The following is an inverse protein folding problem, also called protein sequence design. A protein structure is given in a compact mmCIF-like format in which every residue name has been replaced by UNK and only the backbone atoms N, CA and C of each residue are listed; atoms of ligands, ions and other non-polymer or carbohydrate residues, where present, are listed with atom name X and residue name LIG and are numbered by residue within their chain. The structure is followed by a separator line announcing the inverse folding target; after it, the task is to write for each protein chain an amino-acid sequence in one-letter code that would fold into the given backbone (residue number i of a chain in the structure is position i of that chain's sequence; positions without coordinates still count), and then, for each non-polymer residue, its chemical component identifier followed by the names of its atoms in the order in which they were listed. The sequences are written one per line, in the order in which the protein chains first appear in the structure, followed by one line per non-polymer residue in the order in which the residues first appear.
data_IF_371306882854
#
_entry.id   IF_371306882854
#
_cell.length_a   1.000
_cell.length_b   1.000
_cell.length_c   1.000
_cell.angle_alpha   90.00
_cell.angle_beta   90.00
_cell.angle_gamma   90.00
#
_symmetry.space_group_name_H-M   'P 1'
#
loop_
_entity.id
_entity.type
_entity.pdbx_description
1 polymer ?
#
# COMPACT_ATOMS: atom_id res chain seq x y z
N UNK A 1 -13.65 -18.60 22.23
CA UNK A 1 -12.18 -19.33 22.95
C UNK A 1 -11.44 -19.22 21.82
N UNK A 2 -10.23 -18.42 22.23
CA UNK A 2 -9.29 -18.15 21.06
C UNK A 2 -8.01 -19.07 21.26
N UNK A 3 -7.62 -19.16 22.25
CA UNK A 3 -6.67 -20.45 22.60
C UNK A 3 -7.80 -22.18 22.61
N UNK A 4 -6.80 -22.96 22.38
CA UNK A 4 -7.67 -24.21 22.45
C UNK A 4 -6.07 -25.50 23.00
N UNK A 5 -6.72 -26.20 23.88
CA UNK A 5 -5.82 -27.28 23.79
C UNK A 5 -6.16 -28.72 22.98
N UNK A 6 -4.82 -29.21 22.45
CA UNK A 6 -4.83 -30.14 21.45
C UNK A 6 -3.58 -31.10 21.77
N UNK A 7 -4.12 -32.18 22.07
CA UNK A 7 -2.83 -33.73 22.36
C UNK A 7 -1.50 -32.72 22.76
N UNK A 8 -1.36 -32.18 24.34
CA UNK A 8 -0.64 -31.63 25.07
C UNK A 8 -0.11 -30.41 24.70
N UNK A 9 -0.55 -29.57 23.62
CA UNK A 9 -0.25 -28.57 23.17
C UNK A 9 -1.41 -27.30 23.37
N UNK A 10 -0.72 -25.92 23.55
CA UNK A 10 -1.80 -25.19 23.63
C UNK A 10 -2.04 -24.16 22.22
N UNK A 11 -3.15 -23.97 21.18
CA UNK A 11 -3.18 -23.70 19.77
C UNK A 11 -3.86 -22.14 19.77
N UNK A 12 -3.16 -20.80 19.77
CA UNK A 12 -4.28 -19.68 19.81
C UNK A 12 -4.30 -19.84 18.39
N UNK A 13 -5.91 -19.41 18.47
CA UNK A 13 -6.79 -18.87 17.24
C UNK A 13 -6.79 -17.66 17.40
N UNK A 14 -6.67 -16.35 16.70
CA UNK A 14 -6.92 -15.13 16.77
C UNK A 14 -7.09 -13.99 15.74
N UNK A 15 -8.59 -13.66 15.13
CA UNK A 15 -8.42 -12.74 14.76
C UNK A 15 -8.34 -11.09 15.38
N UNK A 16 -7.40 -10.70 15.02
CA UNK A 16 -7.22 -9.77 15.67
C UNK A 16 -7.90 -8.33 15.03
N UNK A 17 -8.40 -7.93 13.53
CA UNK A 17 -9.28 -7.24 13.41
C UNK A 17 -10.57 -8.00 12.57
N UNK A 18 -10.97 -8.83 13.58
CA UNK A 18 -12.22 -9.10 13.01
C UNK A 18 -12.07 -10.49 11.74
N UNK A 19 -13.89 -10.83 11.78
CA UNK A 19 -14.37 -11.33 11.14
C UNK A 19 -13.69 -11.84 9.39
N UNK A 20 -13.43 -10.79 8.62
CA UNK A 20 -12.34 -10.89 7.21
C UNK A 20 -11.24 -10.59 8.07
N UNK A 21 -10.40 -10.19 9.41
CA UNK A 21 -9.28 -9.66 9.59
C UNK A 21 -8.41 -10.96 9.30
N UNK A 22 -7.01 -10.18 9.07
CA UNK A 22 -5.96 -12.31 9.26
C UNK A 22 -6.23 -12.74 10.09
N UNK A 23 -5.73 -14.01 9.76
CA UNK A 23 -6.25 -15.40 10.93
C UNK A 23 -4.51 -15.72 11.21
N UNK A 24 -4.31 -15.37 12.70
CA UNK A 24 -3.07 -15.79 13.09
C UNK A 24 -3.46 -17.13 14.25
N UNK A 25 -2.27 -18.51 13.40
CA UNK A 25 -2.77 -19.47 14.37
C UNK A 25 -1.07 -20.12 14.34
N UNK A 26 -0.74 -20.35 15.92
CA UNK A 26 0.30 -21.10 16.26
C UNK A 26 -0.35 -21.88 17.34
N UNK A 27 1.13 -23.00 17.62
CA UNK A 27 0.53 -23.57 18.40
C UNK A 27 2.09 -23.53 19.56
N UNK A 28 1.94 -23.45 21.17
CA UNK A 28 2.62 -23.24 22.08
C UNK A 28 1.99 -24.78 23.28
N UNK A 29 4.12 -24.84 23.89
CA UNK A 29 3.81 -25.61 25.02
C UNK A 29 3.31 -25.63 26.23
N UNK A 30 3.36 -24.12 26.48
CA UNK A 30 2.38 -23.96 27.88
C UNK A 30 1.29 -22.63 27.76
N UNK A 31 0.49 -23.03 28.29
CA UNK A 31 -0.96 -21.85 28.35
C UNK A 31 -0.72 -20.19 28.70
N UNK A 32 0.62 -20.34 29.44
CA UNK A 32 1.00 -18.55 29.70
C UNK A 32 1.34 -18.07 28.51
N UNK A 33 2.27 -18.60 27.42
CA UNK A 33 3.24 -18.33 26.84
C UNK A 33 1.92 -18.35 25.14
N UNK A 34 0.69 -19.25 25.46
CA UNK A 34 -0.33 -18.96 24.50
C UNK A 34 -1.04 -17.60 24.83
N UNK A 35 -1.14 -17.81 26.05
CA UNK A 35 -2.19 -16.15 26.94
C UNK A 35 -1.10 -14.97 26.59
N UNK A 36 0.12 -14.93 26.37
CA UNK A 36 0.95 -13.64 26.44
C UNK A 36 1.26 -13.33 24.42
N UNK A 37 1.27 -14.85 24.22
CA UNK A 37 0.94 -14.42 22.77
C UNK A 37 -0.18 -13.78 21.92
N UNK A 38 -1.25 -14.40 22.34
CA UNK A 38 -2.57 -14.05 22.11
C UNK A 38 -2.77 -12.10 22.54
N UNK A 39 -2.09 -11.75 23.60
CA UNK A 39 -2.57 -10.72 23.67
C UNK A 39 -1.29 -9.55 23.20
N UNK A 40 -0.53 -9.89 22.83
CA UNK A 40 0.80 -9.35 22.14
C UNK A 40 0.08 -9.10 20.77
N UNK A 41 -0.59 -10.30 20.12
CA UNK A 41 -1.32 -10.17 18.55
C UNK A 41 -2.10 -9.11 18.52
N UNK A 42 -3.11 -9.46 19.36
CA UNK A 42 -3.78 -8.09 19.72
C UNK A 42 -3.12 -6.76 19.57
N UNK A 43 -2.73 -6.68 20.82
CA UNK A 43 -2.05 -5.42 20.82
C UNK A 43 -1.23 -5.03 19.62
N UNK A 44 -1.00 -5.85 18.81
CA UNK A 44 0.18 -5.26 17.85
C UNK A 44 -0.38 -4.77 16.52
N UNK A 45 -1.58 -5.89 16.52
CA UNK A 45 -2.11 -5.80 14.81
C UNK A 45 -3.65 -4.73 15.27
N UNK A 46 -3.59 -4.21 16.20
CA UNK A 46 -4.89 -3.11 16.41
C UNK A 46 -4.42 -1.78 16.44
N UNK A 47 -3.18 -1.57 16.91
CA UNK A 47 -2.75 -0.63 16.74
C UNK A 47 -2.13 -0.39 15.52
N UNK A 48 -2.61 -1.31 14.34
CA UNK A 48 -1.78 -0.73 13.18
C UNK A 48 -3.29 -0.09 11.95
N UNK A 49 -4.32 0.15 12.24
CA UNK A 49 -5.30 0.73 11.63
C UNK A 49 -4.52 1.59 10.42
N UNK A 50 -3.71 2.22 10.96
CA UNK A 50 -3.05 3.43 9.51
C UNK A 50 -2.02 2.90 9.12
N UNK A 51 -2.04 1.75 9.52
CA UNK A 51 -0.70 0.67 8.65
C UNK A 51 -1.83 -0.57 8.03
N UNK A 52 -2.87 0.03 7.53
CA UNK A 52 -3.78 -0.92 6.90
C UNK A 52 -3.42 -0.85 5.60
N UNK A 53 -2.35 -2.49 5.08
CA UNK A 53 -2.50 -2.73 3.83
C UNK A 53 -2.14 -1.78 3.11
N UNK A 54 -0.88 -1.06 2.84
CA UNK A 54 -0.59 -0.13 1.63
C UNK A 54 -1.87 -0.64 0.27
N UNK A 55 -2.82 -0.16 0.44
CA UNK A 55 -3.74 0.57 -0.23
C UNK A 55 -3.24 1.49 -1.24
N UNK A 56 -2.06 0.47 -2.05
CA UNK A 56 -1.53 0.85 -3.49
C UNK A 56 -2.55 1.95 -4.11
N UNK A 57 -2.47 3.09 -4.43
CA UNK A 57 -3.38 3.60 -4.84
C UNK A 57 -3.59 2.86 -5.92
N UNK A 58 -4.72 2.92 -6.49
CA UNK A 58 -4.89 1.74 -8.12
C UNK A 58 -5.12 2.52 -8.73
N UNK A 59 -5.22 3.84 -9.19
CA UNK A 59 -5.15 4.91 -9.87
C UNK A 59 -4.43 4.85 -10.89
N UNK A 60 -4.62 4.59 -11.99
CA UNK A 60 -3.37 4.81 -13.38
C UNK A 60 -2.81 6.39 -13.13
N UNK A 61 -1.73 6.76 -13.89
CA UNK A 61 -1.10 7.94 -13.49
C UNK A 61 -1.95 8.96 -14.51
N UNK A 62 -2.49 8.60 -15.63
CA UNK A 62 -3.40 9.34 -16.35
C UNK A 62 -4.47 9.87 -15.53
N UNK A 63 -5.30 8.74 -14.05
CA UNK A 63 -6.26 9.48 -13.37
C UNK A 63 -5.55 10.34 -12.52
N UNK A 64 -4.31 10.11 -12.15
CA UNK A 64 -3.74 11.22 -11.39
C UNK A 64 -3.39 12.72 -11.70
N UNK A 65 -2.98 12.75 -13.11
CA UNK A 65 -2.71 13.74 -13.91
C UNK A 65 -3.75 14.75 -13.94
N UNK A 66 -5.04 14.05 -14.03
CA UNK A 66 -6.53 14.23 -14.53
C UNK A 66 -6.80 15.40 -12.93
N UNK A 67 -6.66 14.58 -11.98
CA UNK A 67 -6.80 14.65 -10.69
C UNK A 67 -6.63 15.89 -10.04
N UNK A 68 -4.70 16.08 -10.41
CA UNK A 68 -3.43 17.15 -9.92
C UNK A 68 -4.22 18.30 -11.09
N UNK A 69 -4.39 18.32 -12.30
CA UNK A 69 -5.39 18.87 -13.03
C UNK A 69 -6.36 19.53 -13.38
N UNK A 70 -7.18 19.17 -12.14
CA UNK A 70 -8.87 19.65 -11.66
C UNK A 70 -8.57 20.20 -10.36
N UNK A 71 -7.55 20.35 -9.52
CA UNK A 71 -7.69 20.62 -8.28
C UNK A 71 -6.45 21.76 -8.44
N UNK A 72 -5.36 21.40 -8.57
CA UNK A 72 -4.18 22.41 -8.70
C UNK A 72 -3.68 22.84 -10.30
N UNK A 73 -3.83 22.17 -11.15
CA UNK A 73 -3.44 22.50 -12.67
C UNK A 73 -4.40 23.76 -13.17
N UNK A 74 -5.58 23.91 -12.93
CA UNK A 74 -6.18 25.44 -12.66
C UNK A 74 -5.81 26.35 -13.11
N UNK A 75 -5.29 26.23 -11.30
CA UNK A 75 -4.07 27.58 -10.77
C UNK A 75 -3.38 27.99 -11.58
N UNK A 76 -2.04 27.49 -12.11
CA UNK A 76 -1.41 27.67 -13.00
C UNK A 76 -1.52 28.16 -14.21
N UNK A 77 -0.64 29.80 -14.91
CA UNK A 77 -0.62 30.22 -16.10
C UNK A 77 -0.04 29.32 -16.78
N UNK A 78 0.57 28.20 -16.72
CA UNK A 78 0.83 26.97 -17.63
C UNK A 78 0.75 25.71 -17.54
N UNK A 79 -0.73 26.07 -16.46
CA UNK A 79 -1.38 24.25 -16.19
C UNK A 79 -1.77 23.04 -17.29
N UNK A 80 -2.14 23.90 -18.75
CA UNK A 80 -2.54 23.28 -19.91
C UNK A 80 -1.04 22.52 -20.35
N UNK A 81 0.00 23.51 -20.37
CA UNK A 81 1.26 22.79 -21.25
C UNK A 81 1.82 22.01 -20.06
N UNK A 82 2.15 21.93 -18.81
CA UNK A 82 2.30 20.83 -18.30
C UNK A 82 1.48 19.64 -17.88
N UNK A 83 0.22 19.84 -18.07
CA UNK A 83 -0.48 18.50 -18.24
C UNK A 83 -0.38 18.00 -19.44
N UNK A 84 -0.02 18.54 -20.38
CA UNK A 84 0.34 17.88 -21.74
C UNK A 84 1.15 17.52 -21.74
N UNK A 85 2.84 17.69 -21.25
CA UNK A 85 3.51 16.61 -21.21
C UNK A 85 3.91 15.56 -19.94
N UNK A 86 2.85 15.56 -18.73
CA UNK A 86 2.48 14.78 -18.29
C UNK A 86 2.04 13.70 -18.64
N UNK A 87 0.81 14.11 -19.77
CA UNK A 87 0.19 13.44 -20.60
C UNK A 87 0.53 12.14 -21.59
N UNK A 88 2.49 12.95 -22.31
CA UNK A 88 2.62 12.33 -23.09
C UNK A 88 3.69 11.38 -22.52
N UNK A 89 4.38 12.10 -21.66
CA UNK A 89 5.16 10.97 -20.61
C UNK A 89 4.14 9.35 -20.33
N UNK A 90 3.07 10.13 -19.44
CA UNK A 90 2.39 8.96 -19.36
C UNK A 90 1.95 7.63 -20.45
N UNK A 91 1.53 8.40 -21.91
CA UNK A 91 1.94 7.26 -22.85
C UNK A 91 2.87 7.16 -23.09
N UNK A 92 3.73 7.52 -23.01
CA UNK A 92 5.30 7.04 -23.28
C UNK A 92 5.64 5.61 -22.45
N UNK A 93 5.26 5.72 -20.84
CA UNK A 93 5.40 4.71 -19.95
C UNK A 93 4.19 3.55 -20.42
N UNK A 94 2.99 3.85 -21.53
CA UNK A 94 1.61 2.58 -20.94
C UNK A 94 1.11 2.68 -19.83
N UNK A 95 1.08 3.95 -19.44
CA UNK A 95 0.08 4.38 -18.70
C UNK A 95 -0.18 3.45 -17.34
N UNK A 96 1.21 3.45 -16.89
CA UNK A 96 0.87 2.68 -15.38
C UNK A 96 0.36 3.23 -14.21
N UNK A 97 0.42 1.88 -13.14
CA UNK A 97 -0.30 2.76 -11.95
C UNK A 97 0.75 3.84 -11.51
N UNK A 98 0.27 4.86 -10.80
CA UNK A 98 1.08 5.24 -9.88
C UNK A 98 2.01 4.95 -8.49
N UNK A 99 1.75 3.97 -7.92
CA UNK A 99 2.09 3.00 -6.99
C UNK A 99 3.08 2.19 -7.75
N UNK A 100 3.26 1.73 -8.97
CA UNK A 100 4.31 0.74 -9.38
C UNK A 100 5.40 1.75 -10.30
N UNK A 101 5.60 3.00 -9.82
CA UNK A 101 6.48 4.33 -10.11
C UNK A 101 7.29 3.80 -9.79
N UNK A 102 8.61 3.43 -9.80
CA UNK A 102 10.01 3.71 -9.13
C UNK A 102 11.22 4.16 -9.66
N UNK A 103 11.71 4.52 -9.01
CA UNK A 103 12.85 5.57 -9.27
C UNK A 103 13.17 5.15 -10.89
N UNK A 104 13.45 3.52 -10.85
CA UNK A 104 14.34 2.91 -12.25
C UNK A 104 13.83 3.68 -13.26
N UNK A 105 11.92 3.65 -13.08
CA UNK A 105 10.84 3.46 -14.12
C UNK A 105 11.53 5.54 -14.77
N UNK A 106 11.97 6.02 -13.92
CA UNK A 106 12.23 7.90 -13.86
C UNK A 106 13.85 7.84 -14.72
N UNK A 107 14.48 6.75 -14.18
CA UNK A 107 16.07 7.21 -14.47
C UNK A 107 16.00 6.43 -15.63
N UNK A 108 15.39 5.65 -16.74
CA UNK A 108 14.98 5.24 -18.23
C UNK A 108 14.22 6.28 -18.50
N UNK A 109 13.65 7.54 -18.36
CA UNK A 109 13.32 8.47 -19.05
C UNK A 109 14.22 9.50 -19.37
N UNK A 110 15.10 9.73 -18.28
CA UNK A 110 15.85 10.41 -18.23
C UNK A 110 17.50 10.56 -19.36
N UNK A 111 16.94 9.59 -20.32
CA UNK A 111 18.12 10.05 -21.88
C UNK A 111 17.93 11.00 -22.34
N UNK A 112 16.40 11.40 -22.50
CA UNK A 112 15.80 12.10 -23.88
C UNK A 112 15.41 13.75 -23.33
N UNK A 113 15.85 14.13 -22.44
CA UNK A 113 15.78 14.91 -21.77
C UNK A 113 16.80 15.95 -21.99
N UNK A 114 17.65 15.68 -22.96
CA UNK A 114 18.69 16.55 -24.01
C UNK A 114 17.67 17.38 -24.61
N UNK A 115 17.32 18.97 -23.86
CA UNK A 115 16.99 20.05 -24.05
C UNK A 115 17.55 20.15 -25.92
N UNK A 116 16.90 20.20 -26.74
CA UNK A 116 17.21 20.93 -28.42
C UNK A 116 17.61 22.58 -27.53
N UNK A 117 18.42 22.58 -28.32
CA UNK A 117 19.06 24.02 -27.98
C UNK A 117 18.56 25.42 -29.05
#
# INVERSE_FOLDING_TARGET
MTIKAIDNEWMVDVRPQGRNGPRVRRKFKTKSEAQQYERWVIATQNNKEWLGKDKKDPRTLEELIEAWSKFYGQSLKSGDKLRATFLRICAEMGNPRASDLTKATFTKYRPLASMPE
#
